data_IF_486115863355
#
_entry.id   IF_486115863355
#
_cell.length_a   1.000
_cell.length_b   1.000
_cell.length_c   1.000
_cell.angle_alpha   90.00
_cell.angle_beta   90.00
_cell.angle_gamma   90.00
#
_symmetry.space_group_name_H-M   'P 1'
#
loop_
_entity.id
_entity.type
_entity.pdbx_description
1 polymer ?
#
# COMPACT_ATOMS: atom_id res chain seq x y z
N UNK A 1 -4.92 2.72 -32.10
CA UNK A 1 -4.78 3.05 -30.85
C UNK A 1 -3.33 2.80 -30.51
N UNK A 2 -2.61 3.78 -30.54
CA UNK A 2 -1.39 3.33 -29.41
C UNK A 2 -0.52 2.67 -28.82
N UNK A 3 -0.09 1.88 -28.45
CA UNK A 3 0.47 0.76 -27.79
C UNK A 3 1.09 2.12 -26.30
N UNK A 4 1.46 3.41 -26.61
CA UNK A 4 2.02 4.55 -26.24
C UNK A 4 1.05 5.23 -25.34
N UNK A 5 -0.24 5.16 -25.77
CA UNK A 5 -1.30 5.81 -24.73
C UNK A 5 -2.11 4.52 -24.01
N UNK A 6 -2.05 3.14 -24.48
CA UNK A 6 -2.39 2.17 -23.42
C UNK A 6 -1.69 2.07 -22.01
N UNK A 7 0.22 2.24 -22.30
CA UNK A 7 1.05 2.24 -20.98
C UNK A 7 0.57 3.62 -20.36
N UNK A 8 0.08 4.78 -20.58
CA UNK A 8 -0.50 5.92 -20.10
C UNK A 8 -1.38 5.80 -19.13
N UNK A 9 -2.73 5.41 -20.17
CA UNK A 9 -4.25 5.00 -19.41
C UNK A 9 -4.12 3.59 -18.49
N UNK A 10 -3.17 2.77 -18.61
CA UNK A 10 -3.00 1.80 -17.76
C UNK A 10 -2.44 2.24 -16.41
N UNK A 11 -1.09 2.54 -16.79
CA UNK A 11 -0.33 3.55 -15.25
C UNK A 11 -1.37 4.26 -14.69
N UNK A 12 -2.24 5.62 -15.50
CA UNK A 12 -2.99 6.22 -14.53
C UNK A 12 -4.03 5.34 -13.98
N UNK A 13 -4.40 4.16 -14.05
CA UNK A 13 -5.45 3.44 -13.55
C UNK A 13 -4.83 2.63 -12.22
N UNK A 14 -3.70 2.43 -12.51
CA UNK A 14 -3.03 1.60 -11.55
C UNK A 14 -3.03 2.37 -10.40
N UNK A 15 -2.40 3.98 -11.16
CA UNK A 15 -2.29 4.94 -9.88
C UNK A 15 -3.84 5.05 -8.84
N UNK A 16 -4.38 5.17 -9.26
CA UNK A 16 -6.03 5.49 -8.72
C UNK A 16 -6.24 4.47 -8.01
N UNK A 17 -5.69 3.44 -8.41
CA UNK A 17 -5.82 2.05 -7.43
C UNK A 17 -4.91 1.85 -6.44
N UNK A 18 -4.00 2.56 -6.51
CA UNK A 18 -3.20 2.71 -5.52
C UNK A 18 -3.38 3.68 -4.28
N UNK A 19 -4.72 4.60 -4.50
CA UNK A 19 -5.26 6.08 -3.96
C UNK A 19 -5.15 5.62 -2.61
N UNK A 20 -6.16 4.10 -2.16
CA UNK A 20 -6.54 3.58 -1.11
C UNK A 20 -5.13 3.49 0.07
N UNK A 21 -4.12 2.96 -0.70
CA UNK A 21 -2.68 2.91 0.14
C UNK A 21 -1.82 4.10 0.21
N UNK A 22 -2.02 5.01 -0.54
CA UNK A 22 -1.50 6.58 -0.69
C UNK A 22 -1.53 6.57 0.58
N UNK A 23 -2.04 7.02 1.50
CA UNK A 23 -1.90 7.68 3.06
C UNK A 23 -1.16 6.58 3.75
N UNK A 24 -0.98 5.32 3.88
CA UNK A 24 -0.20 4.19 4.39
C UNK A 24 1.28 4.83 3.81
N UNK A 25 1.50 5.02 2.53
CA UNK A 25 2.45 5.03 2.11
C UNK A 25 3.54 6.42 1.81
N UNK A 26 2.32 7.11 1.88
CA UNK A 26 2.87 8.67 2.25
C UNK A 26 3.28 8.80 3.95
N UNK A 27 2.34 8.27 4.91
CA UNK A 27 2.82 8.15 5.90
C UNK A 27 4.59 7.21 6.35
N UNK A 28 4.29 5.94 5.52
CA UNK A 28 5.25 5.60 5.60
C UNK A 28 7.36 6.60 4.80
N UNK A 29 7.00 7.38 3.78
CA UNK A 29 7.60 7.91 3.14
C UNK A 29 8.03 9.07 4.26
N UNK A 30 7.30 9.51 4.94
CA UNK A 30 7.47 10.44 5.87
C UNK A 30 8.14 10.48 7.09
N UNK A 31 8.10 9.21 7.40
CA UNK A 31 9.06 8.40 8.75
C UNK A 31 10.28 7.78 8.10
N UNK A 32 10.26 7.65 7.06
CA UNK A 32 11.87 7.25 6.47
C UNK A 32 12.71 8.52 5.87
N UNK A 33 12.41 9.27 5.53
CA UNK A 33 12.62 11.04 5.31
C UNK A 33 13.46 11.68 6.64
N UNK A 34 12.64 11.18 7.91
CA UNK A 34 12.85 11.42 9.23
C UNK A 34 13.71 11.00 9.51
N UNK A 35 13.88 9.66 9.08
CA UNK A 35 15.05 8.83 10.30
C UNK A 35 16.71 9.20 9.32
N UNK A 36 16.27 10.17 8.11
CA UNK A 36 17.94 10.31 7.82
C UNK A 36 18.08 11.74 8.77
N UNK A 37 17.76 12.33 9.46
CA UNK A 37 17.75 13.59 9.88
C UNK A 37 17.37 13.74 11.54
N UNK A 38 16.67 12.80 12.22
CA UNK A 38 16.54 12.58 13.66
C UNK A 38 16.50 11.02 14.17
N UNK A 39 16.57 10.85 15.56
CA UNK A 39 16.50 9.42 15.90
C UNK A 39 15.26 8.64 15.79
N UNK A 40 15.31 7.17 15.64
CA UNK A 40 13.73 6.48 15.71
C UNK A 40 13.41 7.35 16.70
N UNK A 41 13.87 6.89 18.26
CA UNK A 41 12.86 7.16 19.19
C UNK A 41 12.05 9.12 18.83
N UNK A 42 12.59 9.58 18.30
CA UNK A 42 12.13 11.09 18.29
C UNK A 42 10.91 11.24 17.45
N UNK A 43 10.78 10.29 16.17
CA UNK A 43 9.35 10.43 15.82
C UNK A 43 8.34 10.33 15.71
N UNK A 44 8.37 9.27 17.01
CA UNK A 44 6.44 9.53 17.12
C UNK A 44 6.61 10.76 18.51
N UNK A 45 7.43 11.74 18.42
CA UNK A 45 6.84 13.09 19.12
C UNK A 45 6.73 14.43 17.67
N UNK A 46 7.10 13.68 16.53
CA UNK A 46 6.68 14.62 15.22
C UNK A 46 5.01 15.30 15.17
N UNK A 47 4.83 16.07 14.73
CA UNK A 47 3.32 16.56 13.90
C UNK A 47 3.53 15.87 13.20
N UNK A 48 1.94 15.18 13.17
CA UNK A 48 1.07 13.69 12.28
C UNK A 48 1.86 12.67 11.96
N UNK A 49 2.76 12.44 12.96
CA UNK A 49 3.51 10.78 12.92
C UNK A 49 3.19 10.41 14.51
N UNK A 50 2.74 11.05 15.07
CA UNK A 50 1.85 10.05 16.55
C UNK A 50 1.41 8.78 16.60
N UNK A 51 1.63 8.48 17.60
CA UNK A 51 1.21 6.73 17.10
C UNK A 51 -0.29 6.91 17.36
N UNK A 52 -1.03 8.07 17.81
CA UNK A 52 -2.32 8.80 17.46
C UNK A 52 -2.77 8.60 15.97
N UNK A 53 -1.91 9.42 15.12
CA UNK A 53 -1.64 9.48 13.82
C UNK A 53 -1.57 8.09 13.26
N UNK A 54 -0.84 7.25 13.27
CA UNK A 54 -0.29 5.61 12.97
C UNK A 54 -1.45 4.56 12.80
N UNK A 55 -2.20 5.01 14.03
CA UNK A 55 -3.18 4.19 14.45
C UNK A 55 -4.60 4.83 13.39
N UNK A 56 -5.01 6.09 12.95
CA UNK A 56 -5.62 7.04 12.58
C UNK A 56 -5.41 6.09 11.57
N UNK A 57 -4.42 6.03 10.44
CA UNK A 57 -3.84 6.03 8.89
C UNK A 57 -4.26 4.36 8.84
N UNK A 58 -3.44 3.66 9.93
CA UNK A 58 -4.11 2.42 9.96
C UNK A 58 -5.20 1.85 9.88
N UNK A 59 -5.94 2.46 10.70
CA UNK A 59 -7.84 2.21 10.37
C UNK A 59 -8.63 2.77 8.88
N UNK A 60 -7.53 4.00 8.47
CA UNK A 60 -8.54 4.18 6.99
C UNK A 60 -7.80 3.98 5.50
N UNK A 61 -6.62 3.12 6.23
CA UNK A 61 -5.68 2.30 5.33
C UNK A 61 -6.45 1.03 4.62
N UNK A 62 -6.40 0.22 6.15
CA UNK A 62 -6.73 -1.16 6.36
C UNK A 62 -8.23 -1.81 6.46
N UNK A 63 -9.02 -0.53 6.98
CA UNK A 63 -10.60 -0.83 7.47
C UNK A 63 -11.27 -1.36 5.70
N UNK A 64 -11.69 -2.46 5.71
CA UNK A 64 -12.53 -2.81 4.29
C UNK A 64 -11.62 -3.41 3.07
N UNK A 65 -10.36 -3.92 3.48
CA UNK A 65 -9.19 -3.69 2.48
C UNK A 65 -9.47 -5.00 1.81
N UNK A 66 -9.99 -6.15 2.08
CA UNK A 66 -10.80 -7.13 1.34
C UNK A 66 -11.97 -6.45 0.07
N UNK A 67 -12.48 -5.94 0.17
CA UNK A 67 -13.36 -5.32 -0.74
C UNK A 67 -13.02 -3.74 -1.76
N UNK A 68 -11.38 -3.45 -1.29
CA UNK A 68 -10.78 -2.81 -2.07
C UNK A 68 -10.56 -2.99 -2.64
N UNK A 69 -9.25 -4.17 -2.31
CA UNK A 69 -9.18 -5.26 -3.33
C UNK A 69 -9.43 -5.72 -4.66
N UNK A 70 -10.80 -6.02 -3.46
CA UNK A 70 -11.83 -6.97 -4.73
C UNK A 70 -12.27 -5.91 -6.00
N UNK A 71 -12.67 -4.49 -5.21
CA UNK A 71 -12.46 -3.45 -6.16
C UNK A 71 -11.29 -3.14 -7.41
N UNK A 72 -10.22 -3.65 -6.72
CA UNK A 72 -9.01 -2.97 -7.63
C UNK A 72 -9.12 -3.81 -8.87
N UNK A 73 -8.77 -5.20 -8.16
CA UNK A 73 -9.26 -6.28 -8.80
C UNK A 73 -10.00 -6.38 -10.28
N UNK A 74 -11.50 -6.09 -9.85
CA UNK A 74 -12.49 -6.25 -10.91
C UNK A 74 -11.98 -4.93 -11.65
N UNK A 75 -11.62 -3.73 -11.31
CA UNK A 75 -10.83 -2.55 -12.59
C UNK A 75 -9.93 -2.66 -13.10
N UNK A 76 -8.98 -3.66 -12.99
CA UNK A 76 -8.11 -3.79 -13.67
C UNK A 76 -8.48 -4.71 -14.48
N UNK A 77 -9.14 -5.58 -14.24
CA UNK A 77 -9.45 -7.06 -15.04
C UNK A 77 -10.13 -6.14 -16.48
N UNK A 78 -11.72 -5.09 -16.00
CA UNK A 78 -12.61 -4.64 -16.69
C UNK A 78 -10.82 -3.68 -17.97
N UNK A 79 -10.43 -3.08 -17.81
CA UNK A 79 -9.14 -1.75 -18.41
C UNK A 79 -8.39 -2.29 -18.94
N UNK A 80 -7.79 -3.96 -18.81
CA UNK A 80 -7.19 -4.24 -19.66
C UNK A 80 -7.82 -5.09 -20.66
N UNK A 81 -7.65 -4.65 -22.04
CA UNK A 81 -8.19 -5.50 -23.22
C UNK A 81 -7.58 -6.55 -23.50
N UNK A 82 -6.64 -7.26 -22.64
CA UNK A 82 -6.05 -8.30 -23.16
C UNK A 82 -5.44 -9.14 -21.67
N UNK A 83 -6.75 -10.53 -21.90
CA UNK A 83 -7.06 -10.70 -20.81
C UNK A 83 -5.61 -11.88 -19.90
N UNK A 84 -4.87 -12.23 -21.15
CA UNK A 84 -3.79 -13.02 -20.74
C UNK A 84 -2.57 -12.64 -20.30
N UNK A 85 -2.62 -10.85 -20.05
CA UNK A 85 -1.65 -10.41 -19.94
C UNK A 85 -2.09 -9.88 -18.14
N UNK A 86 -3.12 -9.62 -17.77
CA UNK A 86 -3.52 -9.77 -16.38
C UNK A 86 -3.15 -10.08 -15.12
N UNK A 87 -2.99 -11.85 -15.27
CA UNK A 87 -2.42 -12.34 -14.12
C UNK A 87 -0.95 -11.94 -13.97
N UNK A 88 -0.58 -11.53 -15.17
CA UNK A 88 1.18 -11.13 -14.93
C UNK A 88 0.87 -9.78 -14.28
N UNK A 89 0.28 -9.22 -14.58
CA UNK A 89 -0.10 -7.87 -14.08
C UNK A 89 -0.42 -7.75 -12.73
N UNK A 90 -1.47 -8.23 -11.72
CA UNK A 90 -1.45 -8.57 -11.06
C UNK A 90 -0.94 -9.55 -9.81
N UNK A 91 -0.07 -10.29 -10.44
CA UNK A 91 0.81 -11.25 -9.41
C UNK A 91 1.84 -9.67 -8.89
N UNK A 92 2.41 -9.29 -10.71
CA UNK A 92 3.25 -8.12 -9.86
C UNK A 92 2.70 -6.81 -8.81
N UNK A 93 1.83 -6.63 -9.12
CA UNK A 93 0.81 -5.79 -8.19
C UNK A 93 1.20 -5.88 -6.90
N UNK A 94 0.66 -7.09 -6.76
CA UNK A 94 0.56 -8.21 -4.97
C UNK A 94 2.04 -7.96 -4.95
N UNK A 95 2.89 -8.51 -5.73
CA UNK A 95 4.25 -8.10 -5.07
C UNK A 95 4.70 -7.04 -4.66
N UNK A 96 4.88 -5.78 -5.31
CA UNK A 96 4.99 -4.73 -5.23
C UNK A 96 4.52 -3.92 -3.69
N UNK A 97 3.08 -3.98 -3.71
CA UNK A 97 2.57 -3.59 -2.98
C UNK A 97 3.02 -4.79 -0.91
N UNK A 98 3.00 -6.05 -1.17
CA UNK A 98 3.65 -6.81 -0.43
C UNK A 98 5.06 -6.42 -0.05
N UNK A 99 5.92 -6.04 -0.12
CA UNK A 99 7.27 -5.66 -0.35
C UNK A 99 6.98 -4.54 0.23
N UNK A 100 6.01 -3.28 0.07
CA UNK A 100 6.06 -1.83 0.90
C UNK A 100 5.51 -1.82 2.07
N UNK A 101 4.49 -3.08 1.98
CA UNK A 101 3.58 -3.40 3.71
C UNK A 101 4.32 -4.29 4.57
N UNK A 102 5.38 -5.07 4.08
CA UNK A 102 6.26 -5.53 4.68
C UNK A 102 7.40 -4.94 5.11
N UNK A 103 8.02 -3.69 5.10
CA UNK A 103 8.60 -2.75 5.11
C UNK A 103 8.47 -1.89 5.88
N UNK A 104 6.97 -1.34 5.92
CA UNK A 104 5.93 -0.83 6.73
C UNK A 104 5.92 -1.31 8.03
N UNK A 105 5.56 -2.40 7.90
CA UNK A 105 5.48 -3.57 8.87
C UNK A 105 6.52 -3.44 9.96
N UNK A 106 7.68 -3.28 9.37
CA UNK A 106 8.84 -3.60 10.01
C UNK A 106 9.66 -2.36 10.58
N UNK A 107 9.06 -0.80 10.09
CA UNK A 107 9.03 0.41 10.27
C UNK A 107 8.04 0.55 11.25
N UNK A 108 7.07 0.14 11.54
CA UNK A 108 6.19 0.13 12.51
C UNK A 108 6.17 -0.60 13.75
N UNK A 109 7.16 -1.70 13.88
CA UNK A 109 7.67 -2.14 14.65
C UNK A 109 8.74 -1.87 15.61
N UNK A 110 10.02 -1.44 14.49
CA UNK A 110 11.14 -0.72 14.75
C UNK A 110 10.74 0.77 15.86
N UNK A 111 9.79 1.52 15.24
CA UNK A 111 9.54 3.43 15.91
C UNK A 111 8.24 3.68 16.50
N UNK A 112 7.45 2.38 16.83
CA UNK A 112 6.10 2.51 17.12
C UNK A 112 5.95 1.46 18.02
N UNK A 113 6.53 0.48 17.92
CA UNK A 113 6.41 -0.95 19.18
C UNK A 113 5.44 -1.88 18.70
N UNK A 114 4.88 -2.25 20.09
CA UNK A 114 3.63 -3.16 20.05
C UNK A 114 2.31 -2.54 19.62
N UNK A 115 2.28 -1.90 18.36
CA UNK A 115 1.12 -1.45 17.55
C UNK A 115 0.43 -2.61 17.42
N UNK A 116 -0.59 -2.45 17.05
CA UNK A 116 -1.77 -3.45 16.55
C UNK A 116 -1.86 -2.94 15.03
N UNK A 117 -0.98 -3.79 14.00
CA UNK A 117 -1.27 -3.70 12.61
C UNK A 117 -1.04 -5.33 11.92
N UNK A 118 -2.13 -5.21 11.37
CA UNK A 118 -2.14 -6.60 10.88
C UNK A 118 -1.09 -7.31 9.84
N UNK A 119 -0.41 -8.84 10.71
CA UNK A 119 0.53 -9.33 10.08
C UNK A 119 0.83 -9.22 8.52
N UNK A 120 2.18 -9.34 8.05
CA UNK A 120 1.66 -9.83 6.76
C UNK A 120 1.33 -11.32 6.35
N UNK A 121 1.54 -11.86 6.86
CA UNK A 121 1.06 -13.38 6.38
C UNK A 121 -0.91 -13.55 6.24
N UNK A 122 -1.19 -12.41 6.95
CA UNK A 122 -2.80 -12.30 6.82
C UNK A 122 -2.94 -11.33 5.76
N UNK A 123 -2.19 -10.59 5.55
CA UNK A 123 -1.98 -9.87 4.29
C UNK A 123 -1.95 -10.34 2.96
N UNK A 124 -1.36 -11.88 3.07
CA UNK A 124 -0.70 -12.19 2.06
C UNK A 124 -2.23 -13.08 1.97
N UNK A 125 -2.49 -13.44 2.70
CA UNK A 125 -4.05 -14.04 2.85
C UNK A 125 -5.43 -13.59 1.99
N UNK A 126 -5.55 -12.44 2.80
CA UNK A 126 -6.07 -11.76 1.92
C UNK A 126 -6.25 -10.94 0.25
N UNK A 127 -4.87 -11.23 0.06
CA UNK A 127 -4.69 -10.81 -1.42
C UNK A 127 -4.57 -12.36 -2.30
N UNK A 128 -4.56 -13.69 -1.46
CA UNK A 128 -4.75 -14.58 -1.93
C UNK A 128 -5.93 -15.12 -2.61
N UNK A 129 -7.13 -14.36 -2.28
CA UNK A 129 -8.72 -14.06 -2.14
C UNK A 129 -8.88 -13.59 -3.91
N UNK A 130 -8.25 -13.01 -4.29
CA UNK A 130 -7.90 -12.15 -5.86
C UNK A 130 -7.26 -12.49 -6.89
#
# INVERSE_FOLDING_TARGET
MDTMHFFLTNTRSLLDLWQQFERLFQFNRKVEELTYTIAAEEIPFQLGLSKTDLRRVLKSSLSGIDKSIGAMYRRLQKTLTSDELFPSLWDKCKKEFLDKYESFVQMVTRIYGNEPIMPVAEMKEVLANF
#
